data_IF_054846390640
#
_entry.id   IF_054846390640
#
_cell.length_a   1.000
_cell.length_b   1.000
_cell.length_c   1.000
_cell.angle_alpha   90.00
_cell.angle_beta   90.00
_cell.angle_gamma   90.00
#
_symmetry.space_group_name_H-M   'P 1'
#
loop_
_entity.id
_entity.type
_entity.pdbx_description
1 polymer ?
#
# COMPACT_ATOMS: atom_id res chain seq x y z
N UNK A 1 0.60 16.71 -8.09
CA UNK A 1 0.86 15.19 -7.63
C UNK A 1 0.87 14.18 -8.82
N UNK A 2 1.84 12.99 -8.97
CA UNK A 2 2.02 12.38 -9.88
C UNK A 2 0.57 11.39 -9.63
N UNK A 3 0.43 10.61 -11.43
CA UNK A 3 -0.58 9.98 -11.82
C UNK A 3 -0.76 9.00 -10.61
N UNK A 4 0.11 8.16 -10.04
CA UNK A 4 0.22 6.85 -9.34
C UNK A 4 -0.34 7.77 -7.78
N UNK A 5 -0.04 8.82 -7.30
CA UNK A 5 0.17 8.63 -6.07
C UNK A 5 -1.36 9.61 -5.85
N UNK A 6 -2.16 10.22 -7.02
CA UNK A 6 -3.53 10.05 -7.24
C UNK A 6 -4.43 9.08 -7.22
N UNK A 7 -3.89 7.86 -7.75
CA UNK A 7 -5.01 6.90 -7.94
C UNK A 7 -4.54 6.75 -6.61
N UNK A 8 -3.47 6.06 -5.95
CA UNK A 8 -3.63 5.85 -4.25
C UNK A 8 -4.69 6.72 -3.07
N UNK A 9 -4.34 8.50 -3.35
CA UNK A 9 -5.43 9.02 -2.44
C UNK A 9 -6.82 8.65 -3.13
N UNK A 10 -7.27 8.28 -4.51
CA UNK A 10 -8.88 8.27 -5.11
C UNK A 10 -9.03 6.92 -4.37
N UNK A 11 -8.14 5.34 -4.27
CA UNK A 11 -8.77 4.85 -3.99
C UNK A 11 -9.19 4.80 -2.33
N UNK A 12 -8.07 5.37 -1.60
CA UNK A 12 -8.06 5.43 -0.16
C UNK A 12 -9.71 6.32 -0.32
N UNK A 13 -10.32 6.96 -0.47
CA UNK A 13 -11.21 8.36 -0.68
C UNK A 13 -12.76 7.76 -1.01
N UNK A 14 -12.56 6.31 -2.05
CA UNK A 14 -13.56 5.91 -2.69
C UNK A 14 -13.62 4.72 -1.82
N UNK A 15 -12.55 3.98 -0.66
CA UNK A 15 -13.07 3.15 -0.01
C UNK A 15 -13.86 3.74 1.15
N UNK A 16 -13.50 4.74 1.92
CA UNK A 16 -13.92 5.74 3.04
C UNK A 16 -15.39 6.45 2.38
N UNK A 17 -15.52 6.53 1.18
CA UNK A 17 -16.82 7.25 1.03
C UNK A 17 -17.80 6.13 0.88
N UNK A 18 -17.22 4.74 0.37
CA UNK A 18 -18.75 3.94 -0.64
C UNK A 18 -18.63 2.61 0.31
N UNK A 19 -17.69 2.33 1.02
CA UNK A 19 -17.43 0.96 1.87
C UNK A 19 -17.10 0.97 3.16
N UNK A 20 -17.39 2.20 3.42
CA UNK A 20 -16.90 2.46 5.27
C UNK A 20 -17.78 1.87 5.95
N UNK A 21 -19.30 1.55 5.82
CA UNK A 21 -20.11 0.99 6.36
C UNK A 21 -20.68 -0.84 5.84
N UNK A 22 -19.38 -1.04 5.21
CA UNK A 22 -18.77 -2.54 5.21
C UNK A 22 -17.69 -3.19 6.02
N UNK A 23 -17.29 -1.75 6.68
CA UNK A 23 -16.29 -2.12 7.43
C UNK A 23 -15.09 -1.99 7.14
N UNK A 24 -14.92 -1.27 5.86
CA UNK A 24 -13.40 -1.18 5.05
C UNK A 24 -12.76 0.35 5.66
N UNK A 25 -11.29 0.68 6.07
CA UNK A 25 -11.16 2.08 5.92
C UNK A 25 -9.78 2.32 5.08
N UNK A 26 -9.64 1.54 4.13
CA UNK A 26 -8.34 2.13 3.21
C UNK A 26 -8.44 1.31 2.14
N UNK A 27 -8.29 1.62 0.75
CA UNK A 27 -8.21 1.36 -0.48
C UNK A 27 -6.86 1.07 -1.06
N UNK A 28 -6.11 0.60 -1.39
CA UNK A 28 -5.17 0.55 -2.55
C UNK A 28 -5.41 -0.16 -3.71
N UNK A 29 -4.85 0.77 -4.82
CA UNK A 29 -4.45 0.43 -6.22
C UNK A 29 -3.67 -0.99 -6.08
N UNK A 30 -4.01 -2.11 -7.12
CA UNK A 30 -2.78 -2.79 -7.79
C UNK A 30 -2.09 -2.39 -8.60
N UNK A 31 -2.99 -1.18 -9.18
CA UNK A 31 -2.71 -0.76 -11.03
C UNK A 31 -3.34 -1.47 -12.08
N UNK A 32 -3.43 -2.55 -12.43
CA UNK A 32 -4.23 -3.01 -13.27
C UNK A 32 -5.81 -2.08 -13.52
N UNK A 33 -5.78 -1.83 -14.42
CA UNK A 33 -6.95 -1.62 -15.38
C UNK A 33 -7.70 -2.39 -16.65
N UNK A 34 -8.55 -2.16 -16.83
CA UNK A 34 -10.01 -2.84 -17.89
C UNK A 34 -11.02 -2.15 -18.24
N UNK A 35 -10.89 -2.11 -19.34
CA UNK A 35 -12.46 -1.60 -20.11
C UNK A 35 -12.93 -2.61 -20.95
N UNK A 36 -14.31 -2.47 -20.44
CA UNK A 36 -15.71 -3.65 -20.42
C UNK A 36 -16.38 -3.38 -21.25
N UNK A 37 -16.26 -2.13 -22.36
CA UNK A 37 -17.12 -1.45 -23.01
C UNK A 37 -18.37 -0.40 -22.10
N UNK A 38 -17.95 -0.23 -20.99
CA UNK A 38 -18.26 0.79 -20.32
C UNK A 38 -17.95 1.72 -19.50
N UNK A 39 -16.55 2.05 -19.73
CA UNK A 39 -15.57 2.67 -19.34
C UNK A 39 -14.33 1.84 -18.75
N UNK A 40 -13.24 2.75 -18.31
CA UNK A 40 -12.05 1.99 -17.51
C UNK A 40 -12.79 1.90 -16.10
N UNK A 41 -12.22 0.32 -15.44
CA UNK A 41 -12.57 0.08 -13.90
C UNK A 41 -10.55 -0.07 -13.92
N UNK A 42 -11.11 0.23 -12.37
CA UNK A 42 -9.26 -0.01 -11.77
C UNK A 42 -9.23 -1.17 -10.72
N UNK A 43 -8.79 -1.86 -10.49
CA UNK A 43 -8.48 -2.91 -9.09
C UNK A 43 -8.17 -2.25 -7.98
N UNK A 44 -8.39 -2.49 -7.22
CA UNK A 44 -8.15 -1.51 -5.52
C UNK A 44 -8.67 -3.01 -4.55
N UNK A 45 -7.30 -2.98 -3.78
CA UNK A 45 -7.43 -3.71 -2.63
C UNK A 45 -8.37 -2.81 -1.59
N UNK A 46 -9.42 -3.51 -0.64
CA UNK A 46 -10.02 -2.60 0.33
C UNK A 46 -9.32 -3.31 1.23
N UNK A 47 -9.34 -2.23 2.40
CA UNK A 47 -8.37 -3.07 3.58
C UNK A 47 -9.18 -2.92 5.20
N UNK A 48 -9.95 -3.85 5.79
CA UNK A 48 -10.48 -4.11 7.06
C UNK A 48 -10.48 -3.20 7.75
N UNK A 49 -10.76 -2.26 8.64
CA UNK A 49 -10.85 -1.70 9.76
C UNK A 49 -10.20 -2.02 10.89
N UNK A 50 -10.97 -3.63 10.79
CA UNK A 50 -10.25 -4.42 11.92
C UNK A 50 -8.40 -4.96 11.56
N UNK A 51 -8.00 -4.85 10.26
CA UNK A 51 -6.66 -5.13 10.30
C UNK A 51 -5.60 -4.07 10.80
N UNK A 52 -6.07 -3.25 10.82
CA UNK A 52 -5.06 -1.83 10.65
C UNK A 52 -5.36 -0.97 12.21
N UNK A 53 -4.00 -0.09 12.23
CA UNK A 53 -4.62 1.04 12.86
C UNK A 53 -3.77 1.73 12.38
N UNK A 54 -4.90 3.42 11.99
CA UNK A 54 -4.69 4.69 11.42
C UNK A 54 -3.47 5.85 12.74
N UNK A 55 -2.40 6.02 12.17
CA UNK A 55 -1.85 6.85 12.58
C UNK A 55 -1.66 8.42 11.96
N UNK A 56 -1.89 9.60 12.54
CA UNK A 56 -0.99 10.66 11.64
C UNK A 56 0.17 10.99 12.62
N UNK A 57 1.05 10.93 11.68
CA UNK A 57 2.73 11.40 11.67
C UNK A 57 3.04 12.96 11.69
N UNK A 58 3.60 13.68 12.65
CA UNK A 58 3.91 14.42 12.23
C UNK A 58 5.15 14.95 10.93
N UNK A 59 4.99 16.18 9.53
CA UNK A 59 5.74 15.36 9.15
C UNK A 59 7.74 16.17 9.53
N UNK A 60 7.66 16.59 10.56
CA UNK A 60 8.97 16.99 11.34
C UNK A 60 9.85 15.49 11.90
N UNK A 61 8.79 14.60 12.34
CA UNK A 61 8.99 13.33 12.29
C UNK A 61 10.03 12.62 11.53
N UNK A 62 9.20 12.56 9.96
CA UNK A 62 9.66 11.75 9.11
C UNK A 62 10.50 12.92 7.87
N UNK A 63 10.90 14.31 8.43
CA UNK A 63 11.85 14.61 7.61
C UNK A 63 11.53 15.17 6.38
N UNK A 64 9.77 15.49 6.39
CA UNK A 64 9.05 16.28 5.81
C UNK A 64 9.04 16.09 4.03
N UNK A 65 8.66 14.77 3.66
CA UNK A 65 8.71 14.34 2.43
C UNK A 65 8.15 14.88 1.36
N UNK A 66 8.62 14.41 -0.11
CA UNK A 66 7.77 14.76 -0.97
C UNK A 66 6.72 13.92 -0.88
N UNK A 67 5.50 13.94 -0.94
CA UNK A 67 4.30 12.83 -0.94
C UNK A 67 4.54 12.26 -2.60
N UNK A 68 4.55 13.06 -3.08
CA UNK A 68 4.50 12.78 -4.88
C UNK A 68 5.78 11.29 -5.18
N UNK A 69 6.98 11.46 -4.23
CA UNK A 69 7.92 10.36 -4.33
C UNK A 69 7.18 9.19 -3.62
N UNK A 70 6.34 8.45 -3.91
CA UNK A 70 5.42 7.50 -3.32
C UNK A 70 6.83 6.17 -2.79
N UNK A 71 7.32 6.13 -3.67
CA UNK A 71 8.76 5.50 -3.35
C UNK A 71 9.73 5.42 -1.61
N UNK A 72 9.62 6.50 -1.68
CA UNK A 72 10.03 7.55 -0.50
C UNK A 72 9.13 7.20 0.85
N UNK A 73 7.93 7.37 0.57
CA UNK A 73 6.64 7.49 1.68
C UNK A 73 6.28 5.95 2.21
N UNK A 74 6.45 4.88 1.16
CA UNK A 74 6.65 3.37 1.24
C UNK A 74 7.88 2.65 2.37
N UNK A 75 9.07 3.57 2.18
CA UNK A 75 9.73 3.36 3.02
C UNK A 75 9.61 3.97 3.76
N UNK A 76 9.31 5.18 4.51
CA UNK A 76 9.02 5.59 5.93
C UNK A 76 8.11 5.02 6.41
N UNK A 77 6.61 4.57 6.00
CA UNK A 77 5.89 3.40 6.23
C UNK A 77 6.62 2.05 6.62
N UNK A 78 7.59 1.65 6.40
CA UNK A 78 7.84 0.49 6.87
C UNK A 78 8.72 0.44 7.80
N UNK A 79 9.56 1.89 7.75
CA UNK A 79 10.90 1.93 9.05
C UNK A 79 9.44 1.90 9.96
N UNK A 80 8.39 3.30 10.11
CA UNK A 80 7.86 3.54 11.09
C UNK A 80 7.02 1.83 11.62
N UNK A 81 6.27 1.42 11.11
CA UNK A 81 5.91 0.03 11.10
C UNK A 81 6.94 -0.61 11.65
N UNK A 82 8.30 -1.11 11.67
CA UNK A 82 9.07 -2.02 12.40
C UNK A 82 9.82 -1.44 14.01
N UNK A 83 9.63 0.20 13.59
CA UNK A 83 10.00 0.99 15.17
C UNK A 83 8.56 0.94 16.13
N UNK A 84 7.66 0.81 15.47
CA UNK A 84 6.15 0.56 16.38
C UNK A 84 5.82 -0.88 16.81
N UNK A 85 6.73 -2.18 15.80
CA UNK A 85 6.38 -3.57 16.22
C UNK A 85 5.12 -4.10 15.05
N UNK A 86 4.70 -3.19 14.17
CA UNK A 86 4.14 -3.65 13.17
C UNK A 86 4.67 -4.48 12.33
N UNK A 87 3.71 -5.88 11.38
CA UNK A 87 4.10 -6.67 10.59
C UNK A 87 4.42 -5.28 9.09
N UNK A 88 3.67 -5.20 8.98
CA UNK A 88 3.94 -4.02 7.92
C UNK A 88 2.73 -2.42 7.99
N UNK A 89 3.43 -1.27 7.28
CA UNK A 89 2.38 0.17 7.36
C UNK A 89 2.51 0.49 6.04
N UNK A 90 1.31 1.37 5.24
CA UNK A 90 1.26 1.69 3.97
C UNK A 90 0.99 3.25 3.90
N UNK A 91 1.25 4.45 3.45
CA UNK A 91 1.24 5.67 3.57
C UNK A 91 -0.45 5.53 3.15
N UNK A 92 -1.15 6.53 3.63
CA UNK A 92 -2.48 7.16 3.26
C UNK A 92 -1.96 7.85 1.81
N UNK A 93 -1.39 8.76 1.99
CA UNK A 93 -1.17 9.71 0.95
C UNK A 93 -1.77 11.17 0.95
N UNK A 94 -2.37 11.13 2.29
CA UNK A 94 -3.03 12.27 2.67
C UNK A 94 -2.10 13.24 3.29
N UNK A 95 -2.02 14.20 3.19
CA UNK A 95 -1.59 15.33 4.27
C UNK A 95 -2.32 16.59 4.45
N UNK A 96 -2.46 16.80 5.86
CA UNK A 96 -3.24 17.80 6.43
C UNK A 96 -2.00 18.67 6.59
N UNK A 97 -1.93 19.75 5.88
CA UNK A 97 -1.28 20.50 5.79
C UNK A 97 -1.59 21.92 6.76
N UNK A 98 -2.31 21.85 7.75
CA UNK A 98 -2.47 22.66 9.00
C UNK A 98 -1.53 22.79 9.53
N UNK A 99 -1.73 21.02 9.92
CA UNK A 99 -0.81 20.70 11.17
C UNK A 99 0.29 19.81 10.85
N UNK A 100 0.73 19.49 9.23
CA UNK A 100 1.66 18.77 8.97
C UNK A 100 1.57 17.39 9.69
N UNK A 101 0.71 16.72 9.25
CA UNK A 101 0.20 15.66 9.32
C UNK A 101 0.24 14.54 8.23
N UNK A 102 1.21 13.88 7.88
CA UNK A 102 0.86 12.76 6.83
C UNK A 102 0.21 11.10 7.80
N UNK A 103 -0.72 10.46 7.00
CA UNK A 103 -1.74 9.24 7.53
C UNK A 103 -0.73 8.30 7.44
N UNK A 104 -0.87 7.24 7.92
CA UNK A 104 -0.59 5.86 7.36
C UNK A 104 -1.10 4.87 8.45
N UNK A 105 -1.25 3.66 7.25
CA UNK A 105 -1.77 2.29 8.43
C UNK A 105 -1.04 1.06 8.26
N UNK A 106 -1.29 0.87 10.06
CA UNK A 106 -0.44 -0.25 10.02
C UNK A 106 -1.20 -1.11 10.00
N UNK A 107 -0.39 -2.50 9.81
CA UNK A 107 -1.36 -4.00 9.46
C UNK A 107 -0.92 -4.61 11.31
N UNK A 108 -2.30 -4.64 11.83
CA UNK A 108 -1.86 -5.57 13.37
C UNK A 108 -1.41 -6.75 12.93
N UNK A 109 -0.74 -7.42 14.01
CA UNK A 109 -0.22 -8.92 13.75
C UNK A 109 -1.20 -9.83 13.23
N UNK A 110 -0.92 -10.96 12.73
CA UNK A 110 -1.88 -12.32 12.58
C UNK A 110 -3.34 -11.40 11.17
N UNK A 111 -2.78 -10.05 10.44
CA UNK A 111 -3.30 -9.85 9.53
C UNK A 111 -2.76 -9.44 8.15
N UNK A 112 -1.61 -10.22 8.45
CA UNK A 112 -0.37 -10.04 7.05
C UNK A 112 0.83 -11.04 7.61
N UNK A 113 0.89 -11.87 6.51
CA UNK A 113 1.96 -12.52 6.27
C UNK A 113 3.12 -11.82 5.23
N UNK A 114 4.16 -12.24 5.65
CA UNK A 114 5.24 -11.73 5.33
C UNK A 114 6.60 -12.37 4.24
N UNK A 115 6.87 -12.20 3.27
CA UNK A 115 7.67 -12.49 2.64
C UNK A 115 8.47 -11.87 1.48
N UNK A 116 9.98 -12.74 1.60
CA UNK A 116 11.02 -12.67 0.84
C UNK A 116 11.01 -12.84 -0.77
N UNK A 117 10.45 -12.31 -1.90
CA UNK A 117 10.79 -12.56 -2.94
C UNK A 117 12.09 -12.19 -4.03
N UNK A 118 12.72 -12.49 -5.02
CA UNK A 118 13.83 -12.64 -5.64
C UNK A 118 12.87 -11.18 -6.21
N UNK A 119 14.21 -10.32 -6.98
CA UNK A 119 13.50 -9.31 -8.19
C UNK A 119 13.39 -9.75 -9.77
N UNK A 120 14.15 -10.70 -9.94
CA UNK A 120 13.90 -11.41 -10.76
C UNK A 120 12.63 -12.32 -10.94
N UNK A 121 12.02 -12.60 -10.12
CA UNK A 121 10.71 -13.65 -10.11
C UNK A 121 9.46 -12.66 -10.18
N UNK A 122 9.87 -10.96 -9.85
CA UNK A 122 8.54 -10.03 -9.97
C UNK A 122 9.39 -9.26 -11.26
N UNK A 123 10.01 -9.86 -12.86
CA UNK A 123 10.47 -9.56 -13.84
C UNK A 123 11.27 -8.00 -13.62
N UNK A 124 11.82 -8.03 -12.51
CA UNK A 124 12.71 -6.74 -12.06
C UNK A 124 11.92 -5.57 -12.02
N UNK A 125 11.05 -5.13 -11.79
CA UNK A 125 9.97 -3.69 -12.09
C UNK A 125 10.98 -2.44 -11.36
N UNK A 126 10.49 -1.64 -11.67
CA UNK A 126 11.15 -0.46 -11.94
C UNK A 126 10.79 0.45 -11.28
N UNK A 127 9.33 1.18 -11.84
CA UNK A 127 8.16 2.21 -11.24
C UNK A 127 7.75 0.97 -10.29
N UNK A 128 6.96 1.87 -9.47
CA UNK A 128 5.72 2.06 -8.19
C UNK A 128 4.49 1.26 -8.71
N UNK A 129 4.26 1.48 -9.89
CA UNK A 129 2.98 0.95 -10.62
C UNK A 129 3.44 -0.14 -11.04
N UNK A 130 4.59 -0.74 -11.66
CA UNK A 130 5.30 -1.91 -11.93
C UNK A 130 5.29 -2.70 -11.30
N UNK A 131 6.14 -2.16 -10.09
CA UNK A 131 5.89 -3.17 -8.40
C UNK A 131 4.90 -3.83 -8.28
N UNK A 132 3.46 -2.72 -8.37
CA UNK A 132 2.14 -3.59 -7.62
C UNK A 132 1.70 -4.56 -8.74
N UNK A 133 1.57 -4.60 -9.41
CA UNK A 133 1.42 -5.08 -10.50
C UNK A 133 2.39 -6.45 -10.53
N UNK A 134 3.72 -6.54 -10.86
CA UNK A 134 4.24 -7.39 -10.59
C UNK A 134 4.11 -8.24 -9.45
N UNK A 135 3.73 -7.13 -7.87
CA UNK A 135 3.77 -8.23 -6.81
C UNK A 135 2.10 -9.00 -7.27
N UNK A 136 0.74 -8.64 -7.55
CA UNK A 136 -0.23 -8.77 -7.56
C UNK A 136 -0.25 -9.60 -8.87
N UNK A 137 0.48 -10.40 -9.42
CA UNK A 137 0.91 -11.39 -10.57
C UNK A 137 1.28 -12.41 -9.97
N UNK A 138 2.16 -12.00 -9.21
CA UNK A 138 2.82 -13.20 -8.50
C UNK A 138 1.79 -13.86 -7.49
N UNK A 139 1.14 -13.48 -6.61
CA UNK A 139 0.28 -14.24 -5.83
C UNK A 139 -0.61 -14.93 -6.51
N UNK A 140 -1.03 -14.37 -7.57
CA UNK A 140 -1.71 -15.25 -8.43
C UNK A 140 -1.36 -16.25 -9.03
N UNK A 141 -0.29 -16.41 -9.07
CA UNK A 141 0.54 -17.32 -9.54
C UNK A 141 0.89 -18.65 -8.71
N UNK A 142 1.09 -18.36 -7.40
CA UNK A 142 0.89 -18.62 -6.42
C UNK A 142 -0.09 -20.30 -6.13
N UNK A 143 0.36 -21.16 -5.98
CA UNK A 143 -0.63 -22.16 -5.48
C UNK A 143 -2.14 -22.11 -4.74
N UNK A 144 -2.15 -20.96 -3.83
CA UNK A 144 -2.79 -21.09 -2.96
C UNK A 144 -3.47 -19.38 -3.34
N UNK A 145 -4.31 -19.45 -3.89
CA UNK A 145 -5.73 -18.64 -4.25
C UNK A 145 -6.38 -18.35 -2.97
N UNK A 146 -6.11 -16.82 -3.16
CA UNK A 146 -7.34 -15.73 -1.91
C UNK A 146 -6.40 -15.19 -1.02
N UNK A 147 -5.32 -14.40 -1.62
CA UNK A 147 -5.09 -13.25 -1.04
C UNK A 147 -4.15 -12.32 -1.83
N UNK A 148 -4.95 -11.37 -1.59
CA UNK A 148 -4.46 -9.63 -2.47
C UNK A 148 -2.93 -9.18 -1.67
N UNK A 149 -2.49 -8.59 -2.26
CA UNK A 149 -0.80 -8.57 -1.74
C UNK A 149 -0.46 -6.94 -1.93
N UNK A 150 -0.19 -6.36 -0.99
CA UNK A 150 0.58 -5.17 -0.70
C UNK A 150 1.75 -4.49 -0.70
N UNK A 151 2.84 -3.96 -1.31
CA UNK A 151 4.07 -3.66 -1.69
C UNK A 151 4.47 -2.72 -0.27
N UNK A 152 5.55 -3.40 0.30
CA UNK A 152 6.09 -2.06 1.64
C UNK A 152 7.48 -2.33 1.63
N UNK A 153 8.59 -1.51 1.25
CA UNK A 153 10.09 -1.56 1.10
C UNK A 153 10.45 -1.35 2.66
N UNK A 154 11.61 -1.75 3.22
CA UNK A 154 12.87 -1.72 4.29
C UNK A 154 13.83 -1.88 3.76
N UNK A 155 15.20 -0.78 4.18
CA UNK A 155 16.29 -0.51 3.77
C UNK A 155 17.21 -1.82 4.49
N UNK A 156 17.33 -2.86 3.71
CA UNK A 156 18.65 -3.43 3.87
C UNK A 156 19.59 -4.66 3.32
N UNK A 157 18.86 -5.23 2.06
CA UNK A 157 19.06 -6.02 1.57
C UNK A 157 18.20 -6.07 0.30
N UNK A 158 18.55 -6.69 -0.74
CA UNK A 158 17.98 -6.46 -2.48
C UNK A 158 16.77 -7.86 -2.46
N UNK A 159 15.71 -7.28 -1.41
CA UNK A 159 14.68 -8.23 -1.23
C UNK A 159 13.21 -7.79 -1.25
N UNK A 160 12.43 -8.02 -2.22
CA UNK A 160 10.71 -7.61 -1.90
C UNK A 160 9.78 -8.00 -1.08
N UNK A 161 8.86 -7.32 -0.91
CA UNK A 161 7.82 -7.63 0.31
C UNK A 161 6.63 -8.39 -0.18
N UNK A 162 5.81 -9.44 0.17
CA UNK A 162 5.16 -9.29 -0.01
C UNK A 162 3.92 -9.56 1.31
N UNK A 163 2.74 -8.84 1.51
CA UNK A 163 1.69 -8.65 2.48
C UNK A 163 0.27 -9.41 2.27
N UNK A 164 0.41 -10.64 2.57
CA UNK A 164 -1.57 -11.11 2.47
C UNK A 164 -2.22 -10.41 3.32
N UNK A 165 -3.43 -10.25 2.88
CA UNK A 165 -4.09 -9.33 3.53
C UNK A 165 -5.09 -10.77 4.08
N UNK A 166 -5.48 -11.37 5.03
CA UNK A 166 -6.27 -12.09 5.66
C UNK A 166 -7.72 -11.71 5.75
#
# INVERSE_FOLDING_TARGET
>A
MCIEAARVNASMDYVLRELKSEGYIAGFPNFHQADHGNGTVIAIFCIKETAVDFKSISGDRIGNPDRTNMMEMFRIAANLASEDGYPAAIPSLHHDRTNNLYGFYFFKPGYVDWKDVKATDLGNPTDIAERFRAVNDYSISLPYNGGSLIFIRLITVRVWYLVRIL
#
